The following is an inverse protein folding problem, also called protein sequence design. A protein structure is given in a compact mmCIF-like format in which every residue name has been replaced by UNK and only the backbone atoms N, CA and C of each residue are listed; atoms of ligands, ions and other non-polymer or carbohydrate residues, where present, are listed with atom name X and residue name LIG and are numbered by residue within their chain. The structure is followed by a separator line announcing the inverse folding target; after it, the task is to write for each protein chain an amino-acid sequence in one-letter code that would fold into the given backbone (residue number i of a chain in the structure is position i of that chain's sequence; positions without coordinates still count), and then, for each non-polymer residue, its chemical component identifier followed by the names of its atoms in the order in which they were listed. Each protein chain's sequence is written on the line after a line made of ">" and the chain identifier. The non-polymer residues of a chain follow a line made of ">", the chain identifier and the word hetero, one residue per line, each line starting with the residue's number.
data_IF_861577306272
#
_entry.id   IF_861577306272
#
_cell.length_a   1.000
_cell.length_b   1.000
_cell.length_c   1.000
_cell.angle_alpha   90.00
_cell.angle_beta   90.00
_cell.angle_gamma   90.00
#
_symmetry.space_group_name_H-M   'P 1'
#
loop_
_entity.id
_entity.type
_entity.pdbx_description
1 polymer ?
#
# COMPACT_ATOMS: atom_id res chain seq x y z
N UNK A 1 35.73 63.29 38.39
CA UNK A 1 35.98 62.36 39.52
C UNK A 1 35.46 61.09 39.38
N UNK A 2 36.11 59.89 39.82
CA UNK A 2 35.68 58.36 40.21
C UNK A 2 34.05 58.53 40.76
N UNK A 3 33.54 57.06 40.19
CA UNK A 3 33.42 56.13 40.79
C UNK A 3 33.08 54.64 40.01
N UNK A 4 33.35 53.77 40.33
CA UNK A 4 32.91 51.97 39.33
C UNK A 4 31.83 51.76 39.99
N UNK A 5 32.01 50.23 39.45
CA UNK A 5 30.78 49.03 40.01
C UNK A 5 29.73 49.02 39.86
N UNK A 6 29.44 47.58 39.14
CA UNK A 6 28.41 46.71 39.05
C UNK A 6 28.17 45.64 38.53
N UNK A 7 29.00 44.44 38.38
CA UNK A 7 28.82 43.21 37.38
C UNK A 7 27.50 42.44 37.65
N UNK A 8 26.97 41.81 36.42
CA UNK A 8 26.79 40.65 36.69
C UNK A 8 26.60 39.46 35.49
N UNK A 9 27.36 38.81 35.44
CA UNK A 9 27.63 37.98 34.54
C UNK A 9 25.95 37.14 34.22
N UNK A 10 25.73 36.89 33.01
CA UNK A 10 24.94 35.38 32.83
C UNK A 10 25.01 35.18 31.72
N UNK A 11 26.01 34.10 31.60
CA UNK A 11 25.53 33.27 30.49
C UNK A 11 24.81 32.57 30.02
N UNK A 12 24.63 32.51 28.49
CA UNK A 12 23.98 31.29 28.03
C UNK A 12 24.71 31.20 26.25
N UNK A 13 25.63 30.39 26.59
CA UNK A 13 26.00 29.88 25.11
C UNK A 13 25.31 28.79 24.94
N UNK A 14 24.59 28.37 24.14
CA UNK A 14 23.87 27.03 23.72
C UNK A 14 23.57 26.32 22.65
N UNK A 15 24.72 26.02 21.73
CA UNK A 15 24.44 24.78 21.00
C UNK A 15 23.79 25.61 19.56
N UNK A 16 24.44 25.41 18.35
CA UNK A 16 24.35 25.39 16.97
C UNK A 16 23.13 23.97 16.65
N UNK A 17 21.79 24.73 16.60
CA UNK A 17 20.84 23.48 15.99
C UNK A 17 20.65 23.52 14.61
N UNK A 18 21.76 22.75 14.43
CA UNK A 18 21.40 21.86 13.20
C UNK A 18 20.16 21.22 12.81
N UNK A 19 19.33 21.57 12.02
CA UNK A 19 18.15 21.92 11.97
C UNK A 19 18.27 20.58 10.70
N UNK A 20 18.24 19.34 11.14
CA UNK A 20 18.03 18.09 9.96
C UNK A 20 16.63 18.33 9.61
N UNK A 21 16.53 18.86 8.17
CA UNK A 21 14.67 19.13 8.48
C UNK A 21 14.77 17.67 7.60
N UNK A 22 14.24 17.05 8.39
CA UNK A 22 13.91 15.54 7.77
C UNK A 22 12.48 15.46 6.54
N UNK A 23 13.20 15.29 5.16
CA UNK A 23 12.51 15.68 3.91
C UNK A 23 11.52 14.38 4.23
N UNK A 24 10.30 15.26 4.27
CA UNK A 24 8.91 14.30 4.12
C UNK A 24 9.10 13.78 2.93
N UNK A 25 8.67 12.70 2.42
CA UNK A 25 8.77 11.72 1.15
C UNK A 25 7.69 12.47 0.71
N UNK A 26 8.22 13.68 0.20
CA UNK A 26 7.01 14.18 -0.96
C UNK A 26 6.36 12.76 -1.92
N UNK A 27 5.51 12.80 -1.82
CA UNK A 27 4.12 11.86 -3.49
C UNK A 27 5.72 12.15 -4.10
N UNK A 28 6.20 10.85 -4.70
CA UNK A 28 6.91 11.12 -5.96
C UNK A 28 5.73 11.21 -7.04
N UNK A 29 5.67 11.73 -8.09
CA UNK A 29 4.95 11.73 -8.68
C UNK A 29 4.84 10.40 -9.72
N UNK A 30 3.79 9.45 -9.33
CA UNK A 30 3.78 8.09 -10.37
C UNK A 30 4.96 8.65 -11.79
N UNK A 31 6.23 7.63 -11.45
CA UNK A 31 6.80 8.03 -13.14
C UNK A 31 5.99 7.47 -14.17
N UNK A 32 6.24 7.65 -15.46
CA UNK A 32 5.42 7.23 -16.60
C UNK A 32 6.54 5.96 -17.54
N UNK A 33 7.39 5.16 -16.91
CA UNK A 33 8.30 4.96 -17.13
C UNK A 33 7.57 3.33 -17.62
N UNK A 34 8.13 3.10 -18.61
CA UNK A 34 7.65 1.33 -19.62
C UNK A 34 8.21 0.11 -19.11
N UNK A 35 8.83 0.48 -17.85
CA UNK A 35 9.53 -1.01 -17.06
C UNK A 35 9.81 -0.89 -15.61
N UNK A 36 9.77 -2.49 -15.18
CA UNK A 36 10.09 -2.38 -14.10
C UNK A 36 11.57 -3.41 -14.15
N UNK A 37 12.58 -2.88 -12.87
CA UNK A 37 13.40 -3.64 -12.46
C UNK A 37 13.25 -4.21 -11.43
N UNK A 38 14.49 -5.03 -11.28
CA UNK A 38 13.97 -6.46 -10.11
C UNK A 38 14.37 -5.92 -8.73
N UNK A 39 14.40 -4.36 -8.10
CA UNK A 39 14.76 -3.22 -7.19
C UNK A 39 13.32 -3.83 -6.57
N UNK A 40 12.97 -2.97 -8.27
CA UNK A 40 11.78 -2.35 -7.67
C UNK A 40 10.12 -3.07 -7.54
N UNK A 41 10.46 -4.55 -8.12
CA UNK A 41 9.78 -5.19 -8.36
C UNK A 41 9.46 -5.81 -6.85
N UNK A 42 11.11 -5.91 -5.90
CA UNK A 42 11.39 -6.46 -4.86
C UNK A 42 10.64 -5.70 -3.54
N UNK A 43 10.23 -4.07 -3.68
CA UNK A 43 9.34 -3.32 -3.54
C UNK A 43 7.70 -3.82 -3.14
N UNK A 44 7.03 -4.45 -3.81
CA UNK A 44 5.79 -5.01 -3.91
C UNK A 44 5.77 -6.13 -2.88
N UNK A 45 4.72 -5.54 -1.87
CA UNK A 45 4.56 -6.91 -1.08
C UNK A 45 2.94 -7.16 -1.17
N UNK A 46 2.41 -8.48 -0.69
CA UNK A 46 1.39 -8.84 -0.29
C UNK A 46 0.45 -7.89 0.24
N UNK A 47 -0.86 -7.22 0.13
CA UNK A 47 -1.67 -6.68 0.65
C UNK A 47 -1.91 -5.25 0.38
N UNK A 48 -0.90 -5.07 -0.54
CA UNK A 48 -0.29 -3.82 -1.42
C UNK A 48 -1.42 -3.26 -2.04
N UNK A 49 -2.07 -1.71 -1.97
CA UNK A 49 -3.22 -1.18 -2.31
C UNK A 49 -2.75 -1.32 -4.27
N UNK A 50 -2.71 -1.20 -5.67
CA UNK A 50 -2.61 -1.08 -6.80
C UNK A 50 -2.33 0.58 -6.99
N UNK A 51 -2.62 1.80 -5.99
CA UNK A 51 -1.64 2.77 -6.30
C UNK A 51 -0.75 2.82 -5.80
N UNK A 52 -0.67 1.99 -4.37
CA UNK A 52 0.58 2.01 -3.67
C UNK A 52 1.52 0.96 -4.33
N UNK A 53 1.38 0.43 -5.16
CA UNK A 53 1.80 -0.76 -6.15
C UNK A 53 2.38 0.51 -7.22
N UNK A 54 1.64 1.00 -8.18
CA UNK A 54 2.08 1.59 -9.52
C UNK A 54 2.94 2.88 -8.55
N UNK A 55 2.86 3.60 -7.76
CA UNK A 55 4.36 4.45 -6.98
C UNK A 55 4.89 3.61 -7.14
N UNK A 56 5.19 2.66 -6.06
CA UNK A 56 6.76 2.16 -6.31
C UNK A 56 7.42 1.26 -7.85
N UNK A 57 6.69 0.56 -8.40
CA UNK A 57 6.75 0.06 -9.53
C UNK A 57 7.04 1.52 -10.66
N UNK A 58 6.49 2.27 -10.00
CA UNK A 58 6.53 3.95 -11.56
C UNK A 58 6.25 3.37 -12.99
N UNK A 59 5.19 2.40 -12.77
CA UNK A 59 4.73 1.63 -14.23
C UNK A 59 2.93 1.26 -13.84
N UNK A 60 2.73 1.55 -15.11
CA UNK A 60 1.01 1.20 -15.12
C UNK A 60 0.92 -0.05 -15.03
N UNK A 61 1.58 -1.04 -15.57
CA UNK A 61 1.70 -2.11 -16.10
C UNK A 61 0.42 -2.13 -17.55
N UNK A 62 -0.09 -3.68 -17.62
CA UNK A 62 -1.62 -4.08 -18.62
C UNK A 62 -1.93 -4.80 -17.88
N UNK A 63 -3.68 -4.90 -18.04
CA UNK A 63 -3.86 -5.86 -17.49
C UNK A 63 -4.19 -6.81 -18.75
N UNK A 64 -3.64 -8.05 -17.95
CA UNK A 64 -3.98 -9.87 -18.71
C UNK A 64 -4.85 -10.41 -18.10
N UNK A 65 -5.61 -10.70 -16.84
CA UNK A 65 -6.65 -11.16 -16.70
C UNK A 65 -7.27 -10.03 -16.00
N UNK A 66 -8.79 -10.38 -15.84
CA UNK A 66 -9.60 -9.65 -15.19
C UNK A 66 -11.05 -10.82 -14.83
N UNK A 67 -11.69 -11.02 -13.61
CA UNK A 67 -13.14 -11.72 -13.37
C UNK A 67 -13.39 -10.73 -12.20
N UNK A 68 -14.88 -11.54 -12.36
CA UNK A 68 -15.94 -11.18 -11.04
C UNK A 68 -16.58 -12.42 -10.84
N UNK A 69 -16.64 -12.95 -10.22
CA UNK A 69 -18.07 -13.82 -9.20
C UNK A 69 -19.14 -13.51 -8.67
N UNK A 70 -20.05 -14.18 -8.74
CA UNK A 70 -21.18 -14.03 -8.37
C UNK A 70 -21.31 -13.97 -6.81
N UNK A 71 -20.70 -14.33 -6.32
CA UNK A 71 -20.29 -14.29 -4.88
C UNK A 71 -19.87 -12.53 -4.27
N UNK A 72 -19.29 -11.37 -4.90
CA UNK A 72 -18.99 -10.64 -4.98
C UNK A 72 -17.04 -10.59 -5.13
N UNK A 73 -16.82 -11.83 -5.12
CA UNK A 73 -15.09 -12.04 -5.56
C UNK A 73 -14.90 -10.98 -6.59
N UNK A 74 -13.26 -10.80 -6.86
CA UNK A 74 -12.90 -10.02 -8.41
C UNK A 74 -11.32 -9.79 -8.39
N UNK A 75 -10.90 -9.94 -9.26
CA UNK A 75 -9.55 -9.98 -9.05
C UNK A 75 -9.01 -9.46 -10.88
N UNK A 76 -7.74 -8.89 -10.29
CA UNK A 76 -6.69 -8.23 -11.77
C UNK A 76 -5.53 -8.88 -11.57
N UNK A 77 -5.55 -9.67 -12.55
CA UNK A 77 -3.86 -9.38 -12.93
C UNK A 77 -3.23 -8.31 -14.55
N UNK A 78 -2.20 -7.93 -13.62
CA UNK A 78 -1.47 -6.73 -14.42
C UNK A 78 0.03 -7.59 -14.78
N UNK A 79 0.43 -7.57 -16.19
CA UNK A 79 1.52 -7.48 -16.55
C UNK A 79 2.63 -6.51 -16.51
N UNK A 80 3.67 -6.71 -16.52
CA UNK A 80 4.95 -5.86 -16.70
C UNK A 80 6.29 -5.83 -17.30
N UNK A 81 6.49 -5.34 -18.52
CA UNK A 81 7.60 -4.91 -18.87
C UNK A 81 8.79 -4.94 -18.21
N UNK A 82 9.84 -5.81 -18.34
CA UNK A 82 11.24 -5.84 -17.38
C UNK A 82 11.88 -4.48 -18.07
N UNK A 83 12.54 -4.01 -17.35
CA UNK A 83 13.49 -3.02 -18.18
C UNK A 83 14.89 -3.96 -18.83
N UNK A 84 15.28 -3.42 -19.98
CA UNK A 84 16.00 -4.24 -20.75
C UNK A 84 15.47 -5.43 -22.17
N UNK A 85 14.48 -5.73 -21.45
CA UNK A 85 13.22 -6.48 -22.60
C UNK A 85 12.15 -6.10 -23.19
N UNK A 86 11.89 -7.33 -24.23
CA UNK A 86 10.56 -6.86 -24.96
C UNK A 86 9.65 -7.49 -24.28
N UNK A 87 7.98 -6.81 -24.44
CA UNK A 87 6.69 -7.22 -23.84
C UNK A 87 7.10 -9.42 -23.65
N UNK A 88 7.27 -9.84 -25.00
CA UNK A 88 7.30 -11.25 -24.98
C UNK A 88 8.27 -12.03 -24.48
N UNK A 89 9.38 -11.51 -23.96
CA UNK A 89 10.62 -12.06 -22.84
C UNK A 89 10.26 -11.24 -21.39
N UNK A 90 9.22 -10.82 -21.14
CA UNK A 90 9.26 -10.08 -19.98
C UNK A 90 8.24 -11.18 -18.78
N UNK A 91 8.40 -11.45 -17.74
CA UNK A 91 7.26 -12.22 -16.99
C UNK A 91 7.56 -11.84 -15.65
N UNK A 92 6.47 -10.56 -15.58
CA UNK A 92 5.90 -9.91 -14.54
C UNK A 92 4.62 -9.82 -14.34
N UNK A 93 4.41 -10.38 -13.18
CA UNK A 93 2.51 -10.75 -13.42
C UNK A 93 2.64 -10.40 -12.07
N UNK A 94 1.46 -9.31 -11.57
CA UNK A 94 0.63 -8.81 -9.96
C UNK A 94 -0.43 -8.93 -9.99
N UNK A 95 -1.33 -10.03 -9.46
CA UNK A 95 -2.59 -10.12 -9.35
C UNK A 95 -3.45 -9.56 -8.15
N UNK A 96 -4.30 -8.47 -8.24
CA UNK A 96 -5.17 -8.07 -7.12
C UNK A 96 -6.04 -8.90 -6.90
N UNK A 97 -6.99 -8.73 -5.80
CA UNK A 97 -8.08 -9.24 -5.38
C UNK A 97 -8.92 -8.01 -4.22
N UNK A 98 -10.20 -8.18 -4.33
CA UNK A 98 -10.82 -7.68 -3.52
C UNK A 98 -10.48 -8.03 -1.96
N UNK A 99 -10.76 -6.92 -1.01
CA UNK A 99 -10.34 -7.18 0.24
C UNK A 99 -11.72 -8.27 1.21
N UNK A 100 -11.22 -9.41 1.78
CA UNK A 100 -12.28 -10.23 1.97
C UNK A 100 -12.43 -9.37 3.39
N UNK A 101 -14.12 -9.55 3.77
CA UNK A 101 -14.34 -9.43 5.19
C UNK A 101 -15.57 -10.49 5.84
N UNK A 102 -15.50 -10.59 7.42
CA UNK A 102 -16.68 -11.02 7.64
C UNK A 102 -17.56 -10.35 8.08
N UNK A 103 -19.14 -10.79 7.56
CA UNK A 103 -20.24 -10.28 8.17
C UNK A 103 -21.34 -11.02 8.42
N UNK A 104 -21.70 -10.82 9.93
CA UNK A 104 -22.51 -11.63 10.75
C UNK A 104 -23.95 -11.92 9.57
N UNK A 105 -24.95 -12.44 9.16
CA UNK A 105 -26.02 -12.43 8.96
C UNK A 105 -26.70 -12.99 10.06
N UNK A 106 -27.73 -12.13 10.81
CA UNK A 106 -28.31 -12.65 11.68
C UNK A 106 -29.53 -13.56 11.40
N UNK A 107 -30.35 -14.37 12.32
CA UNK A 107 -31.05 -15.38 11.92
C UNK A 107 -32.02 -15.57 12.96
N UNK A 108 -32.84 -14.41 13.17
CA UNK A 108 -33.38 -13.89 15.09
C UNK A 108 -34.61 -15.19 14.99
N UNK A 109 -34.59 -16.06 15.66
CA UNK A 109 -35.54 -16.95 16.03
C UNK A 109 -35.95 -16.06 17.92
N UNK A 110 -37.58 -16.03 17.93
CA UNK A 110 -37.69 -15.99 19.27
C UNK A 110 -39.33 -16.88 19.56
N UNK A 111 -38.62 -17.48 20.82
CA UNK A 111 -39.70 -18.69 21.59
C UNK A 111 -39.79 -17.84 23.11
N UNK A 112 -41.19 -18.27 24.08
CA UNK A 112 -41.26 -17.76 24.91
C UNK A 112 -40.50 -16.67 25.33
N UNK A 113 -40.30 -15.65 24.77
CA UNK A 113 -39.68 -14.20 25.05
C UNK A 113 -38.63 -14.08 25.20
N UNK A 114 -37.83 -15.21 24.77
CA UNK A 114 -36.39 -15.39 24.75
C UNK A 114 -36.07 -15.46 22.77
N UNK A 115 -35.19 -14.99 22.19
CA UNK A 115 -34.42 -14.68 21.51
C UNK A 115 -33.01 -15.52 21.49
N UNK A 116 -32.88 -16.33 19.96
CA UNK A 116 -31.88 -16.48 20.09
C UNK A 116 -31.39 -16.66 18.64
N UNK A 117 -30.12 -15.66 18.22
CA UNK A 117 -29.55 -15.73 17.10
C UNK A 117 -28.65 -16.75 16.28
N UNK A 118 -29.24 -17.78 15.28
CA UNK A 118 -28.74 -18.57 14.51
C UNK A 118 -27.87 -18.27 13.36
N UNK A 119 -28.35 -17.18 13.12
CA UNK A 119 -27.51 -16.23 12.21
C UNK A 119 -25.75 -17.00 11.54
N UNK A 120 -25.25 -16.52 10.86
CA UNK A 120 -23.96 -17.05 10.19
C UNK A 120 -22.85 -16.52 9.65
N UNK A 121 -21.36 -16.53 10.09
CA UNK A 121 -21.02 -15.59 9.37
C UNK A 121 -20.52 -15.69 7.58
N UNK A 122 -20.93 -14.82 6.87
CA UNK A 122 -20.54 -14.96 5.70
C UNK A 122 -19.21 -14.16 5.34
N UNK A 123 -18.64 -14.54 4.38
CA UNK A 123 -17.34 -13.78 3.39
C UNK A 123 -18.10 -12.64 2.75
N UNK A 124 -17.96 -11.73 2.53
CA UNK A 124 -18.59 -10.44 1.84
C UNK A 124 -16.91 -9.41 0.96
N UNK A 125 -17.24 -9.53 0.00
CA UNK A 125 -15.64 -8.49 -0.53
C UNK A 125 -15.42 -7.04 -0.53
N UNK A 126 -14.95 -6.35 -0.58
CA UNK A 126 -15.00 -4.84 -0.62
C UNK A 126 -13.56 -4.08 -1.31
N UNK A 127 -13.44 -3.08 -2.05
CA UNK A 127 -12.26 -2.19 -1.98
C UNK A 127 -11.84 -1.63 -1.00
N UNK A 128 -10.35 -1.72 -1.47
CA UNK A 128 -9.61 -1.63 -2.07
C UNK A 128 -8.83 -2.97 -2.77
N UNK A 129 -8.33 -3.14 -3.79
CA UNK A 129 -7.72 -4.56 -4.32
C UNK A 129 -6.64 -4.20 -3.90
N UNK A 130 -6.14 -5.29 -3.48
CA UNK A 130 -4.92 -5.40 -2.59
C UNK A 130 -4.16 -6.58 -3.21
N UNK A 131 -3.02 -6.31 -3.74
CA UNK A 131 -1.81 -7.59 -4.31
C UNK A 131 -2.20 -8.85 -3.32
N UNK A 132 -2.98 -9.66 -3.95
CA UNK A 132 -2.81 -11.71 -3.42
C UNK A 132 -1.85 -12.41 -3.66
N UNK A 133 -1.12 -11.91 -5.28
CA UNK A 133 -0.02 -12.87 -5.65
C UNK A 133 0.99 -12.13 -6.49
N UNK A 134 2.24 -12.74 -6.78
CA UNK A 134 2.94 -11.81 -7.54
C UNK A 134 4.14 -12.58 -8.41
N UNK A 135 4.36 -12.93 -9.52
CA UNK A 135 5.38 -13.67 -9.83
C UNK A 135 6.16 -12.64 -10.86
N UNK A 136 7.86 -13.44 -10.91
CA UNK A 136 8.51 -12.70 -12.45
C UNK A 136 10.07 -13.51 -12.35
N UNK A 137 10.01 -13.20 -13.32
CA UNK A 137 11.25 -14.46 -14.33
C UNK A 137 12.24 -13.24 -14.42
N UNK A 138 13.86 -13.80 -13.70
CA UNK A 138 14.29 -12.81 -13.98
C UNK A 138 15.50 -13.59 -14.48
N UNK A 139 16.15 -13.91 -16.14
CA UNK A 139 17.31 -14.57 -16.17
C UNK A 139 18.36 -13.47 -16.25
#
# INVERSE_FOLDING_TARGET
>A
MNKTLGSVLAAALLASGLQFAAASPADAKPSNKNCVTKREFKKVKTGMSYDSVRRRLGAKGRVTSDASLPDGDSWRTYSYRQCGRTWQRSIIMISFELTPYTVHVPDIECFDGTCYDWGIDETRYRAPYNVSSKAAYWN
#
